data_IF_010521273289
#
_entry.id   IF_010521273289
#
_cell.length_a   1.000
_cell.length_b   1.000
_cell.length_c   1.000
_cell.angle_alpha   90.00
_cell.angle_beta   90.00
_cell.angle_gamma   90.00
#
_symmetry.space_group_name_H-M   'P 1'
#
loop_
_entity.id
_entity.type
_entity.pdbx_description
1 polymer ?
#
# COMPACT_ATOMS: atom_id res chain seq x y z
N UNK A 1 37.25 15.75 -17.96
CA UNK A 1 35.59 16.25 -18.18
C UNK A 1 34.62 14.81 -18.49
N UNK A 2 35.34 13.98 -19.31
CA UNK A 2 34.22 12.88 -19.73
C UNK A 2 34.11 11.67 -18.95
N UNK A 3 34.70 11.78 -17.62
CA UNK A 3 34.16 10.53 -16.43
C UNK A 3 33.05 10.93 -15.64
N UNK A 4 32.74 12.77 -15.42
CA UNK A 4 31.99 13.22 -14.58
C UNK A 4 30.54 13.03 -15.05
N UNK A 5 30.20 13.48 -16.44
CA UNK A 5 29.37 13.10 -17.65
C UNK A 5 28.37 11.79 -17.42
N UNK A 6 29.24 10.96 -17.92
CA UNK A 6 29.17 9.20 -17.72
C UNK A 6 28.93 8.98 -16.91
N UNK A 7 29.72 9.72 -15.17
CA UNK A 7 29.14 9.05 -13.72
C UNK A 7 27.40 9.07 -13.31
N UNK A 8 27.31 11.03 -14.10
CA UNK A 8 25.81 11.78 -13.76
C UNK A 8 24.62 10.92 -14.43
N UNK A 9 25.17 10.48 -15.74
CA UNK A 9 24.30 9.95 -16.86
C UNK A 9 23.91 8.30 -16.05
N UNK A 10 24.79 7.67 -15.39
CA UNK A 10 24.48 6.14 -15.26
C UNK A 10 23.26 6.61 -13.71
N UNK A 11 24.25 7.28 -13.05
CA UNK A 11 23.07 7.19 -11.66
C UNK A 11 21.87 7.89 -11.90
N UNK A 12 21.85 8.46 -13.30
CA UNK A 12 20.26 9.33 -13.44
C UNK A 12 19.36 7.92 -14.01
N UNK A 13 20.37 7.02 -14.64
CA UNK A 13 19.07 5.93 -15.12
C UNK A 13 18.66 4.95 -13.93
N UNK A 14 19.60 4.74 -13.09
CA UNK A 14 19.83 4.32 -12.06
C UNK A 14 18.55 4.40 -11.07
N UNK A 15 18.76 5.68 -10.74
CA UNK A 15 17.41 6.26 -10.22
C UNK A 15 16.04 6.26 -10.48
N UNK A 16 16.01 6.48 -12.06
CA UNK A 16 15.06 6.17 -13.35
C UNK A 16 14.21 4.80 -12.86
N UNK A 17 15.55 3.99 -13.48
CA UNK A 17 14.66 2.40 -12.65
C UNK A 17 14.12 1.73 -11.51
N UNK A 18 15.10 1.89 -10.62
CA UNK A 18 14.50 2.31 -8.85
C UNK A 18 13.36 2.92 -8.64
N UNK A 19 12.93 4.01 -9.38
CA UNK A 19 11.17 4.75 -9.13
C UNK A 19 10.56 3.99 -10.02
N UNK A 20 10.88 3.79 -11.27
CA UNK A 20 9.35 2.79 -11.98
C UNK A 20 9.52 1.50 -11.29
N UNK A 21 10.60 0.71 -10.86
CA UNK A 21 10.08 -0.50 -9.99
C UNK A 21 9.54 -0.13 -8.84
N UNK A 22 9.68 0.81 -8.26
CA UNK A 22 8.66 1.30 -7.18
C UNK A 22 7.69 1.69 -7.21
N UNK A 23 6.98 2.61 -8.28
CA UNK A 23 6.56 2.88 -8.82
C UNK A 23 5.35 1.56 -9.24
N UNK A 24 5.88 0.96 -9.59
CA UNK A 24 5.01 -0.49 -10.02
C UNK A 24 4.37 -1.29 -8.79
N UNK A 25 5.69 -1.35 -7.54
CA UNK A 25 5.26 -2.15 -6.44
C UNK A 25 3.97 -0.90 -5.79
N UNK A 26 4.42 0.33 -5.34
CA UNK A 26 3.36 1.31 -5.38
C UNK A 26 1.77 0.95 -6.06
N UNK A 27 1.39 0.68 -7.53
CA UNK A 27 0.91 0.35 -8.04
C UNK A 27 -0.25 -0.81 -8.24
N UNK A 28 0.92 -1.79 -7.68
CA UNK A 28 0.57 -3.42 -7.70
C UNK A 28 -0.14 -3.88 -6.22
N UNK A 29 0.89 -3.02 -5.30
CA UNK A 29 0.64 -3.74 -3.68
C UNK A 29 0.78 -2.55 -2.76
N UNK A 30 0.65 -1.46 -3.59
CA UNK A 30 0.71 -0.08 -2.21
C UNK A 30 1.73 0.04 -1.18
N UNK A 31 3.19 -0.37 -1.71
CA UNK A 31 4.56 -0.37 -1.18
C UNK A 31 4.65 0.92 -0.99
N UNK A 32 4.90 1.39 0.27
CA UNK A 32 5.68 2.87 1.15
C UNK A 32 7.16 2.69 0.42
N UNK A 33 7.85 3.73 0.31
CA UNK A 33 8.88 4.02 0.21
C UNK A 33 9.69 5.04 0.85
N UNK A 34 11.12 4.94 1.58
CA UNK A 34 11.74 5.71 2.09
C UNK A 34 12.92 6.31 0.79
N UNK A 35 12.56 7.86 0.80
CA UNK A 35 13.75 8.63 -0.06
C UNK A 35 14.03 9.44 0.12
N UNK A 36 15.67 9.74 0.28
CA UNK A 36 16.26 10.14 0.48
C UNK A 36 16.80 11.69 -0.62
N UNK A 37 16.59 12.29 -0.89
CA UNK A 37 16.15 13.53 -1.73
C UNK A 37 16.67 14.71 -1.36
N UNK A 38 17.51 15.16 -1.78
CA UNK A 38 18.47 16.49 -1.72
C UNK A 38 18.82 16.64 0.26
N UNK A 39 19.23 15.83 0.89
CA UNK A 39 19.89 15.77 2.32
C UNK A 39 18.70 15.32 3.08
N UNK A 40 17.24 15.19 2.87
CA UNK A 40 16.23 15.11 3.28
C UNK A 40 15.39 14.01 3.01
N UNK A 41 15.08 13.50 4.40
CA UNK A 41 14.49 12.13 4.16
C UNK A 41 12.63 12.32 4.18
N UNK A 42 11.54 11.88 2.94
CA UNK A 42 10.58 11.37 2.38
C UNK A 42 10.14 10.06 2.84
N UNK A 43 9.14 9.76 3.33
CA UNK A 43 8.20 8.40 3.39
C UNK A 43 6.63 8.88 2.86
N UNK A 44 6.91 8.03 1.44
CA UNK A 44 5.48 7.99 0.87
C UNK A 44 4.95 6.98 -0.34
N UNK A 45 4.37 6.42 -0.70
CA UNK A 45 3.64 6.00 -2.27
C UNK A 45 4.68 6.41 -3.06
N UNK A 46 4.94 6.15 -4.54
CA UNK A 46 6.00 6.70 -5.45
C UNK A 46 4.34 6.76 -6.14
N UNK A 47 3.89 8.03 -6.35
CA UNK A 47 2.40 8.70 -7.13
C UNK A 47 2.76 8.65 -8.53
N UNK A 48 3.90 8.98 -9.06
CA UNK A 48 4.09 9.36 -10.34
C UNK A 48 5.42 9.54 -10.55
N UNK A 49 6.04 9.37 -11.62
CA UNK A 49 7.48 9.03 -12.57
C UNK A 49 6.94 9.41 -14.13
N UNK A 50 7.83 10.80 -14.22
CA UNK A 50 8.16 11.22 -15.45
C UNK A 50 8.95 11.40 -16.06
N UNK A 51 9.94 10.96 -16.32
CA UNK A 51 11.31 10.26 -17.38
C UNK A 51 11.74 11.29 -17.71
N UNK A 52 10.83 11.98 -19.21
CA UNK A 52 10.95 13.14 -20.20
C UNK A 52 11.13 14.45 -19.46
N UNK A 53 10.88 14.42 -18.33
CA UNK A 53 10.43 16.03 -17.62
C UNK A 53 11.35 15.78 -16.19
N UNK A 54 12.25 14.87 -15.83
CA UNK A 54 13.32 14.53 -14.82
C UNK A 54 12.43 14.51 -13.28
N UNK A 55 11.11 14.07 -13.29
CA UNK A 55 10.86 14.27 -11.81
C UNK A 55 9.92 13.30 -11.64
N UNK A 56 9.43 13.07 -10.57
CA UNK A 56 8.61 12.01 -9.54
C UNK A 56 8.06 13.14 -8.63
N UNK A 57 7.35 12.04 -7.97
CA UNK A 57 6.34 12.65 -7.13
C UNK A 57 6.05 11.22 -6.00
N UNK A 58 5.51 11.83 -4.72
CA UNK A 58 5.35 11.16 -3.78
C UNK A 58 3.53 11.46 -2.78
N UNK A 59 3.19 10.21 -2.93
CA UNK A 59 1.84 10.88 -1.98
C UNK A 59 2.39 10.53 -0.40
N UNK A 60 2.32 11.33 0.51
CA UNK A 60 2.97 11.09 1.46
C UNK A 60 1.63 10.49 2.74
N UNK A 61 1.85 10.21 3.50
CA UNK A 61 1.00 8.95 4.59
C UNK A 61 -0.28 9.97 4.87
N UNK A 62 -0.35 11.22 4.84
CA UNK A 62 -1.38 12.26 5.30
C UNK A 62 -2.23 12.64 3.91
N UNK A 63 -1.89 11.93 3.19
CA UNK A 63 -2.52 11.90 1.43
C UNK A 63 -2.48 13.03 0.73
N UNK A 64 -1.24 13.71 1.26
CA UNK A 64 -0.67 14.70 0.41
C UNK A 64 -0.04 14.27 -0.62
N UNK A 65 0.04 14.98 -1.80
CA UNK A 65 1.03 14.50 -3.05
C UNK A 65 2.65 15.76 -2.82
N UNK A 66 3.21 15.58 -2.93
CA UNK A 66 4.45 16.15 -2.99
C UNK A 66 4.17 16.93 -4.07
N UNK A 67 5.06 18.12 -4.34
CA UNK A 67 5.77 18.87 -5.50
C UNK A 67 6.63 17.89 -6.43
N UNK A 68 6.92 18.12 -7.39
CA UNK A 68 7.58 17.60 -8.62
C UNK A 68 8.86 17.59 -7.80
N UNK A 69 9.74 16.57 -7.66
CA UNK A 69 10.67 16.07 -6.94
C UNK A 69 12.00 15.69 -8.46
N UNK A 70 13.04 16.59 -8.09
CA UNK A 70 13.77 16.73 -9.58
C UNK A 70 14.60 14.80 -9.73
N UNK A 71 14.73 13.80 -10.38
CA UNK A 71 15.24 12.47 -10.43
C UNK A 71 16.73 13.01 -10.16
N UNK A 72 17.73 13.61 -10.39
CA UNK A 72 18.94 13.91 -10.24
C UNK A 72 19.13 14.59 -8.49
N UNK A 73 18.70 14.89 -7.87
CA UNK A 73 18.67 14.81 -6.73
C UNK A 73 18.15 13.65 -5.73
N UNK A 74 17.28 12.64 -6.36
CA UNK A 74 17.34 11.69 -5.56
C UNK A 74 18.84 10.94 -5.25
N UNK A 75 18.87 10.23 -3.67
CA UNK A 75 20.27 9.99 -3.25
C UNK A 75 20.00 8.55 -3.42
N UNK A 76 18.50 8.19 -2.71
CA UNK A 76 18.40 6.68 -2.15
C UNK A 76 17.15 6.80 -2.39
N UNK A 77 16.53 5.60 -2.11
CA UNK A 77 15.06 4.73 -2.16
C UNK A 77 15.26 3.45 -1.39
N UNK A 78 14.24 3.18 -0.68
CA UNK A 78 14.40 1.95 0.07
C UNK A 78 12.80 1.66 0.15
N UNK A 79 12.74 0.37 0.05
CA UNK A 79 11.18 -0.39 0.29
C UNK A 79 10.94 -0.26 2.16
N UNK A 80 9.82 0.12 2.54
CA UNK A 80 9.48 0.76 3.92
C UNK A 80 8.85 -0.92 4.28
N UNK A 81 8.89 -1.90 5.49
CA UNK A 81 8.08 -2.79 5.77
C UNK A 81 7.03 -1.73 6.37
N UNK A 82 5.76 -1.74 5.83
CA UNK A 82 4.66 -1.03 5.84
C UNK A 82 3.90 -1.49 7.73
N UNK A 83 4.27 -2.97 8.04
CA UNK A 83 3.85 -3.25 9.00
C UNK A 83 5.09 -3.42 10.57
N UNK A 84 4.94 -3.22 11.26
CA UNK A 84 6.04 -3.33 12.59
C UNK A 84 4.64 -4.58 13.92
N UNK A 85 4.96 -5.75 13.26
CA UNK A 85 3.83 -6.87 13.77
C UNK A 85 4.62 -7.57 14.38
N UNK A 86 4.51 -7.90 15.73
CA UNK A 86 5.04 -8.77 16.57
C UNK A 86 4.72 -10.26 17.07
N UNK A 87 5.59 -10.45 15.77
CA UNK A 87 5.78 -12.14 15.95
C UNK A 87 6.15 -12.75 17.19
N UNK A 88 6.81 -12.53 17.62
CA UNK A 88 7.19 -12.69 19.37
C UNK A 88 5.75 -13.25 20.04
N UNK A 89 5.75 -12.14 20.04
CA UNK A 89 4.35 -11.98 21.16
C UNK A 89 2.67 -12.50 20.24
N UNK A 90 2.59 -12.33 19.45
CA UNK A 90 0.94 -12.83 18.72
C UNK A 90 1.03 -13.35 17.64
N UNK A 91 0.44 -14.69 17.38
CA UNK A 91 0.85 -15.52 16.16
C UNK A 91 -0.90 -14.80 15.88
N UNK A 92 -1.48 -14.13 15.91
CA UNK A 92 -3.37 -13.91 15.19
C UNK A 92 -3.26 -12.40 15.36
N UNK A 93 -3.69 -12.45 13.90
CA UNK A 93 -3.73 -10.82 13.89
C UNK A 93 -5.24 -10.21 13.54
N UNK A 94 -5.62 -8.86 13.66
CA UNK A 94 -7.21 -8.53 13.22
C UNK A 94 -6.64 -7.37 12.42
N UNK A 95 -7.07 -7.22 10.96
CA UNK A 95 -6.72 -5.92 10.24
C UNK A 95 -8.32 -5.44 10.05
N UNK A 96 -8.15 -3.89 9.96
CA UNK A 96 -9.11 -2.89 10.40
C UNK A 96 -8.53 -1.88 8.51
N UNK A 97 -9.66 -1.93 7.67
CA UNK A 97 -9.75 -1.55 6.43
C UNK A 97 -10.67 -0.75 6.35
N UNK A 98 -9.82 1.20 6.58
CA UNK A 98 -10.49 1.84 6.64
C UNK A 98 -9.68 3.28 5.86
N UNK A 99 -9.91 4.04 5.31
CA UNK A 99 -9.26 5.52 4.87
C UNK A 99 -9.15 6.29 6.31
N UNK A 100 -10.24 6.60 6.76
CA UNK A 100 -11.07 7.80 7.37
C UNK A 100 -10.54 7.41 8.48
N UNK A 101 -11.51 6.57 9.29
CA UNK A 101 -11.61 6.03 10.85
C UNK A 101 -10.23 5.65 11.73
N UNK A 102 -9.63 5.95 12.65
CA UNK A 102 -9.05 5.56 13.35
C UNK A 102 -8.54 4.38 13.59
N UNK A 103 -7.65 3.81 13.87
CA UNK A 103 -7.39 2.57 13.76
C UNK A 103 -7.77 1.56 15.35
N UNK A 104 -9.17 0.67 15.61
CA UNK A 104 -9.13 0.17 16.68
C UNK A 104 -8.42 -0.24 17.76
N UNK A 105 -8.11 -0.39 18.89
CA UNK A 105 -7.40 -0.65 19.74
C UNK A 105 -7.04 -2.77 18.95
N UNK A 106 -5.78 -3.06 18.70
CA UNK A 106 -5.80 -4.50 19.21
C UNK A 106 -6.27 -4.86 17.44
N UNK A 107 -6.07 -3.85 16.78
CA UNK A 107 -5.94 -4.04 14.95
C UNK A 107 -4.70 -3.44 14.36
N UNK A 108 -4.36 -3.94 13.16
CA UNK A 108 -3.80 -3.53 12.30
C UNK A 108 -4.24 -2.44 11.39
N UNK A 109 -3.92 -1.46 11.08
CA UNK A 109 -4.38 -0.75 10.00
C UNK A 109 -4.12 -0.77 8.50
N UNK A 110 -4.92 -0.66 7.81
CA UNK A 110 -4.66 -0.26 6.22
C UNK A 110 -5.96 0.75 5.80
N UNK A 111 -5.30 1.33 4.72
CA UNK A 111 -6.19 2.01 3.79
C UNK A 111 -7.04 1.53 2.29
N UNK A 112 -5.78 1.26 1.68
CA UNK A 112 -6.54 0.44 0.76
C UNK A 112 -6.53 -0.96 0.86
N UNK A 113 -7.06 -1.49 -0.59
CA UNK A 113 -7.13 -2.52 -0.69
C UNK A 113 -5.64 -3.78 -1.50
N UNK A 114 -4.94 -3.22 -1.66
CA UNK A 114 -3.60 -3.43 -2.26
C UNK A 114 -2.90 -3.57 -0.58
N UNK A 115 -2.64 -2.57 -0.02
CA UNK A 115 -2.11 -2.34 1.27
C UNK A 115 -3.28 -3.88 2.32
N UNK A 116 -4.07 -3.98 2.16
CA UNK A 116 -4.52 -4.91 2.96
C UNK A 116 -4.09 -6.39 2.34
N UNK A 117 -3.96 -6.64 0.79
CA UNK A 117 -4.00 -8.10 0.75
C UNK A 117 -1.87 -8.43 1.19
N UNK A 118 -1.40 -6.80 0.89
CA UNK A 118 0.17 -7.21 0.99
C UNK A 118 0.34 -7.19 2.62
N UNK A 119 -0.64 -6.77 3.47
CA UNK A 119 -0.35 -7.44 4.74
C UNK A 119 -0.85 -8.57 4.91
N UNK A 120 -2.41 -9.17 4.41
CA UNK A 120 -2.43 -10.71 4.49
C UNK A 120 -1.61 -11.95 4.12
N UNK A 121 -0.49 -11.45 2.96
CA UNK A 121 0.66 -11.98 2.39
C UNK A 121 2.19 -12.07 3.73
N UNK A 122 2.39 -10.96 4.18
CA UNK A 122 2.85 -10.96 4.71
C UNK A 122 2.47 -11.41 5.98
N UNK A 123 1.82 -11.43 6.80
CA UNK A 123 1.49 -12.36 7.68
C UNK A 123 1.34 -13.62 7.95
N UNK A 124 0.78 -14.32 6.61
CA UNK A 124 0.90 -15.53 5.96
C UNK A 124 2.38 -15.98 6.28
N UNK A 125 2.83 -15.41 5.27
CA UNK A 125 4.51 -15.55 4.87
C UNK A 125 5.57 -15.78 5.98
N UNK A 126 5.36 -15.09 7.32
CA UNK A 126 5.86 -15.12 8.35
C UNK A 126 4.82 -16.08 9.68
N UNK A 127 4.07 -16.68 9.33
CA UNK A 127 3.14 -17.70 9.89
C UNK A 127 2.28 -17.67 10.48
N UNK A 128 1.89 -16.63 10.67
CA UNK A 128 0.94 -15.91 11.08
C UNK A 128 -1.05 -16.53 10.67
N UNK A 129 -1.18 -15.76 11.74
CA UNK A 129 -3.18 -16.08 11.30
C UNK A 129 -4.03 -14.78 11.53
N UNK A 130 -4.77 -14.79 10.52
CA UNK A 130 -5.68 -13.63 10.59
C UNK A 130 -7.33 -13.97 11.09
N UNK A 131 -7.05 -13.63 12.12
CA UNK A 131 -8.77 -13.58 13.00
C UNK A 131 -9.94 -12.69 12.90
N UNK A 132 -9.82 -11.94 12.29
CA UNK A 132 -10.45 -10.96 11.33
C UNK A 132 -10.31 -10.14 10.71
N UNK A 133 -11.13 -9.81 9.25
CA UNK A 133 -11.12 -8.15 8.66
C UNK A 133 -12.23 -7.18 8.96
N UNK A 134 -12.34 -6.43 9.19
CA UNK A 134 -13.08 -5.30 9.63
C UNK A 134 -12.68 -4.58 8.24
N UNK A 135 -13.96 -4.19 7.63
CA UNK A 135 -13.48 -3.49 6.51
C UNK A 135 -15.16 -2.49 6.39
N UNK A 136 -14.55 -1.01 5.76
CA UNK A 136 -15.42 -0.07 5.30
C UNK A 136 -15.17 -0.61 3.73
N UNK A 137 -16.38 -0.21 3.15
CA UNK A 137 -16.99 -0.40 1.97
C UNK A 137 -15.38 0.44 0.89
N UNK A 138 -16.30 1.72 1.21
CA UNK A 138 -15.69 3.29 0.48
C UNK A 138 -14.05 3.58 1.27
N UNK A 139 -13.40 3.79 0.49
CA UNK A 139 -12.21 3.90 0.60
C UNK A 139 -11.76 5.00 -0.09
N UNK A 140 -12.15 5.87 -0.61
CA UNK A 140 -12.28 7.22 -0.79
C UNK A 140 -11.05 7.63 -1.26
N UNK A 141 -10.10 8.91 -1.32
CA UNK A 141 -8.62 9.09 -1.93
C UNK A 141 -7.95 7.77 -2.28
N UNK A 142 -7.79 6.46 -1.42
CA UNK A 142 -7.35 5.26 -1.48
C UNK A 142 -7.96 4.13 -2.49
N UNK A 143 -9.05 5.09 -2.88
CA UNK A 143 -9.96 3.74 -4.11
C UNK A 143 -9.00 3.03 -5.38
N UNK A 144 -7.83 4.41 -5.70
CA UNK A 144 -7.05 3.97 -6.81
C UNK A 144 -6.17 2.88 -6.81
N UNK A 145 -5.58 2.61 -5.28
CA UNK A 145 -4.85 1.24 -4.75
C UNK A 145 -5.85 0.14 -4.74
N UNK A 146 -6.48 -0.58 -5.88
CA UNK A 146 -7.13 -1.47 -5.62
C UNK A 146 -8.23 -1.56 -5.46
N UNK A 147 -9.47 -0.47 -5.85
CA UNK A 147 -10.89 -0.24 -5.41
C UNK A 147 -11.01 -0.46 -4.09
N UNK A 148 -12.59 -0.67 -4.37
CA UNK A 148 -13.41 -0.35 -2.76
C UNK A 148 -13.00 -1.94 -2.79
N UNK A 149 -13.63 -1.94 -1.03
CA UNK A 149 -13.35 -3.76 -0.61
C UNK A 149 -14.03 -4.82 -1.02
N UNK A 150 -15.24 -4.85 -1.84
CA UNK A 150 -15.50 -5.75 -3.12
C UNK A 150 -14.18 -6.24 -3.67
N UNK A 151 -13.43 -5.65 -4.19
CA UNK A 151 -12.08 -6.11 -4.93
C UNK A 151 -11.35 -6.99 -3.67
N UNK A 152 -10.97 -6.23 -2.58
CA UNK A 152 -10.83 -7.33 -1.48
C UNK A 152 -11.62 -8.71 -1.48
N UNK A 153 -12.51 -9.10 -1.35
CA UNK A 153 -13.85 -9.75 -1.41
C UNK A 153 -13.24 -10.87 -2.30
N UNK A 154 -13.11 -10.08 -3.90
CA UNK A 154 -12.73 -10.92 -5.30
C UNK A 154 -12.01 -11.28 -4.92
N UNK A 155 -10.68 -10.61 -4.34
CA UNK A 155 -9.12 -11.62 -4.62
C UNK A 155 -9.59 -12.33 -3.35
N UNK A 156 -9.97 -12.24 -2.14
CA UNK A 156 -10.37 -13.44 -0.98
C UNK A 156 -10.78 -14.56 -1.62
N UNK A 157 -12.02 -14.35 -2.20
CA UNK A 157 -12.56 -15.86 -3.03
C UNK A 157 -11.81 -16.36 -4.42
N UNK A 158 -10.95 -15.52 -5.00
CA UNK A 158 -10.35 -16.24 -6.17
C UNK A 158 -9.02 -16.89 -5.19
N UNK A 159 -8.44 -16.71 -4.16
CA UNK A 159 -7.38 -17.30 -3.64
C UNK A 159 -7.86 -18.38 -2.28
N UNK A 160 -9.30 -18.40 -1.94
CA UNK A 160 -10.01 -19.43 -0.78
C UNK A 160 -9.31 -19.30 -0.26
N UNK A 161 -9.38 -18.00 0.28
CA UNK A 161 -8.95 -17.42 1.46
C UNK A 161 -10.52 -16.64 2.27
N UNK A 162 -10.64 -17.23 3.56
CA UNK A 162 -11.99 -17.42 3.85
C UNK A 162 -11.67 -17.11 5.44
N UNK A 163 -11.64 -16.05 5.56
CA UNK A 163 -11.27 -15.38 6.83
C UNK A 163 -12.30 -14.93 7.69
N UNK A 164 -12.61 -15.02 8.83
CA UNK A 164 -14.22 -14.03 9.64
C UNK A 164 -13.62 -12.47 9.53
N UNK A 165 -14.76 -11.92 9.23
CA UNK A 165 -15.27 -10.72 8.33
C UNK A 165 -16.58 -9.67 9.61
N UNK A 166 -15.87 -8.76 9.45
CA UNK A 166 -16.71 -7.84 10.14
C UNK A 166 -17.09 -6.52 8.81
N UNK A 167 -18.61 -5.93 8.86
CA UNK A 167 -18.37 -4.66 8.13
C UNK A 167 -18.67 -3.59 8.94
N UNK A 168 -18.55 -2.36 8.27
CA UNK A 168 -18.21 -1.04 9.74
C UNK A 168 -18.68 -0.06 8.84
N UNK A 169 -19.10 -0.41 7.86
CA UNK A 169 -19.54 0.67 6.51
C UNK A 169 -20.45 1.45 7.22
N UNK A 170 -20.82 2.90 5.96
CA UNK A 170 -21.63 3.64 6.58
C UNK A 170 -22.53 3.66 5.05
N UNK A 171 -21.86 2.75 4.27
CA UNK A 171 -22.70 2.70 2.98
C UNK A 171 -23.84 1.50 2.88
N UNK A 172 -25.06 1.93 3.04
CA UNK A 172 -26.05 0.98 3.23
C UNK A 172 -26.09 -0.32 1.54
N UNK A 173 -25.87 0.42 0.38
CA UNK A 173 -25.70 -0.19 -1.21
C UNK A 173 -24.16 -1.50 -0.63
N UNK A 174 -22.95 -0.74 -0.48
CA UNK A 174 -21.55 -1.71 -0.48
C UNK A 174 -22.15 -2.40 0.73
N UNK A 175 -22.68 -2.14 1.57
CA UNK A 175 -22.80 -3.36 3.17
C UNK A 175 -23.45 -4.47 2.28
N UNK A 176 -24.67 -4.28 1.73
CA UNK A 176 -25.44 -5.41 1.43
C UNK A 176 -25.19 -6.23 -0.03
N UNK A 177 -24.10 -5.44 -0.63
CA UNK A 177 -23.17 -6.18 -1.61
C UNK A 177 -22.43 -6.94 -0.96
N UNK A 178 -21.31 -6.62 0.00
CA UNK A 178 -20.90 -7.10 0.90
C UNK A 178 -21.57 -8.79 1.31
N UNK A 179 -22.18 -8.18 1.95
CA UNK A 179 -22.99 -9.21 2.53
C UNK A 179 -23.28 -10.25 1.69
N UNK A 180 -24.23 -9.74 0.77
CA UNK A 180 -24.48 -10.96 -0.46
C UNK A 180 -23.77 -11.66 -0.75
N UNK A 181 -22.09 -11.28 -0.91
CA UNK A 181 -20.82 -12.11 -1.43
C UNK A 181 -20.67 -13.03 -0.42
N UNK A 182 -20.46 -12.28 0.73
CA UNK A 182 -19.99 -13.61 1.76
C UNK A 182 -21.01 -14.32 2.03
N UNK A 183 -22.41 -14.11 2.14
CA UNK A 183 -22.93 -15.30 2.17
C UNK A 183 -23.35 -16.58 0.87
N UNK A 184 -22.97 -15.80 0.21
CA UNK A 184 -22.46 -16.71 -1.23
C UNK A 184 -21.47 -17.60 -1.33
N UNK A 185 -19.91 -17.34 -0.89
CA UNK A 185 -19.10 -17.84 -0.72
C UNK A 185 -18.60 -18.51 0.46
N UNK A 186 -18.44 -17.46 1.14
CA UNK A 186 -18.11 -18.42 2.55
C UNK A 186 -18.62 -19.36 3.05
N UNK A 187 -17.91 -20.17 3.68
CA UNK A 187 -18.11 -21.75 3.86
C UNK A 187 -19.03 -21.78 5.11
#
# INVERSE_FOLDING_TARGET
MENFEKVGINKFRENLEALFDAQELTNNRAKMFRVTYDGCILEGLISSVHARNEYFKLQLPDGIETERLDVNKLEKIEELDNWRLDFENSQSFRIYLDDLRPVPKGYVGTKSVYETIDLIEFIEENGGTIECLDLDHDLGDFAWLGGDAIKLLDYLVMEEKYYPIKIHTANPVGRANMERMIDRYWP
#
